data_IF_906197431511
#
_entry.id   IF_906197431511
#
_cell.length_a   1.000
_cell.length_b   1.000
_cell.length_c   1.000
_cell.angle_alpha   90.00
_cell.angle_beta   90.00
_cell.angle_gamma   90.00
#
_symmetry.space_group_name_H-M   'P 1'
#
loop_
_entity.id
_entity.type
_entity.pdbx_description
1 polymer ?
#
# COMPACT_ATOMS: atom_id res chain seq x y z
N UNK A 1 -7.65 31.79 -26.77
CA UNK A 1 -7.89 31.60 -25.17
C UNK A 1 -9.48 31.13 -24.83
N UNK A 2 -10.30 31.53 -24.81
CA UNK A 2 -11.62 31.21 -24.62
C UNK A 2 -12.01 29.60 -25.00
N UNK A 3 -11.85 29.63 -26.30
CA UNK A 3 -12.24 27.85 -26.77
C UNK A 3 -11.13 27.01 -26.50
N UNK A 4 -10.28 27.10 -26.14
CA UNK A 4 -9.27 26.56 -25.96
C UNK A 4 -9.36 26.15 -24.30
N UNK A 5 -9.79 27.00 -23.51
CA UNK A 5 -9.52 26.53 -21.64
C UNK A 5 -11.30 25.73 -22.13
N UNK A 6 -12.13 26.64 -22.44
CA UNK A 6 -13.17 25.16 -23.13
C UNK A 6 -13.14 24.03 -23.25
N UNK A 7 -12.11 23.37 -24.12
CA UNK A 7 -11.52 22.39 -24.67
C UNK A 7 -10.84 21.48 -23.72
N UNK A 8 -9.59 22.05 -22.85
CA UNK A 8 -9.34 21.62 -21.65
C UNK A 8 -9.89 21.02 -20.61
N UNK A 9 -11.21 21.97 -20.39
CA UNK A 9 -12.22 21.80 -19.40
C UNK A 9 -13.09 20.28 -19.61
N UNK A 10 -13.53 20.34 -21.09
CA UNK A 10 -14.18 19.36 -22.01
C UNK A 10 -13.83 17.94 -21.54
N UNK A 11 -12.20 17.84 -22.07
CA UNK A 11 -11.17 16.91 -22.15
C UNK A 11 -11.33 16.44 -20.90
N UNK A 12 -10.93 16.79 -20.15
CA UNK A 12 -10.21 16.66 -17.85
C UNK A 12 -11.98 15.80 -17.80
N UNK A 13 -13.11 16.66 -17.94
CA UNK A 13 -14.44 15.99 -17.50
C UNK A 13 -14.53 14.46 -18.27
N UNK A 14 -14.29 14.57 -19.82
CA UNK A 14 -14.11 13.20 -20.42
C UNK A 14 -13.63 12.05 -19.74
N UNK A 15 -12.09 12.42 -19.52
CA UNK A 15 -11.33 11.42 -18.77
C UNK A 15 -11.53 10.91 -17.46
N UNK A 16 -12.66 11.63 -16.91
CA UNK A 16 -12.99 10.99 -15.58
C UNK A 16 -13.87 9.90 -15.13
N UNK A 17 -14.61 9.34 -16.95
CA UNK A 17 -15.52 8.14 -17.15
C UNK A 17 -14.61 7.10 -17.72
N UNK A 18 -13.08 7.50 -17.46
CA UNK A 18 -12.28 6.26 -17.55
C UNK A 18 -12.19 5.86 -16.33
N UNK A 19 -12.02 4.60 -15.62
CA UNK A 19 -11.76 4.42 -14.18
C UNK A 19 -11.17 2.78 -14.12
N UNK A 20 -10.04 2.61 -13.17
CA UNK A 20 -9.39 1.81 -12.92
C UNK A 20 -10.30 1.33 -11.91
N UNK A 21 -10.57 0.03 -12.19
CA UNK A 21 -11.66 -1.08 -11.00
C UNK A 21 -10.90 -0.90 -9.35
N UNK A 22 -10.88 -1.04 -8.91
CA UNK A 22 -10.22 -1.30 -7.30
C UNK A 22 -11.26 -0.92 -6.33
N UNK A 23 -11.27 -2.23 -4.98
CA UNK A 23 -11.80 -2.17 -3.63
C UNK A 23 -11.51 -1.86 -2.58
N UNK A 24 -11.61 -1.04 -2.59
CA UNK A 24 -10.87 -0.02 -1.19
C UNK A 24 -10.88 -1.24 0.05
N UNK A 25 -12.03 -1.59 0.00
CA UNK A 25 -12.30 -2.76 1.05
C UNK A 25 -12.89 -3.94 0.30
N UNK A 26 -11.89 -4.74 0.84
CA UNK A 26 -11.93 -6.40 -0.12
C UNK A 26 -12.27 -7.21 1.84
N UNK A 27 -13.52 -7.90 1.65
CA UNK A 27 -14.04 -8.56 2.44
C UNK A 27 -12.55 -9.56 2.97
N UNK A 28 -12.18 -9.84 4.11
CA UNK A 28 -11.25 -10.91 4.20
C UNK A 28 -11.15 -11.30 5.92
N UNK A 29 -11.23 -12.79 6.40
CA UNK A 29 -11.18 -13.43 7.52
C UNK A 29 -10.18 -13.06 8.24
N UNK A 30 -10.52 -11.85 9.38
CA UNK A 30 -9.04 -11.81 10.53
C UNK A 30 -8.35 -12.87 10.94
N UNK A 31 -8.71 -14.44 10.63
CA UNK A 31 -7.61 -15.22 11.28
C UNK A 31 -6.55 -15.35 9.96
N UNK A 32 -6.81 -15.01 8.76
CA UNK A 32 -5.86 -14.81 7.92
C UNK A 32 -5.15 -13.62 7.68
N UNK A 33 -5.07 -12.52 8.26
CA UNK A 33 -4.17 -11.40 8.22
C UNK A 33 -3.06 -11.63 9.22
N UNK A 34 -1.97 -10.99 9.02
CA UNK A 34 -0.80 -10.92 9.97
C UNK A 34 -1.02 -10.87 11.20
N UNK A 35 0.05 -11.92 11.45
CA UNK A 35 -0.46 -11.49 13.37
C UNK A 35 0.96 -10.95 13.53
N UNK A 36 1.15 -9.95 14.33
CA UNK A 36 2.04 -9.29 14.85
C UNK A 36 1.68 -8.41 16.65
N UNK A 37 2.58 -7.87 17.10
CA UNK A 37 2.55 -7.40 18.30
C UNK A 37 1.96 -5.96 18.32
N UNK A 38 1.40 -5.46 18.91
CA UNK A 38 0.68 -4.47 18.76
C UNK A 38 1.55 -2.89 17.96
N UNK A 39 2.94 -2.85 18.98
CA UNK A 39 3.88 -1.78 17.79
C UNK A 39 3.92 -2.30 16.56
N UNK A 40 4.74 -3.07 16.51
CA UNK A 40 4.54 -3.56 14.72
C UNK A 40 3.13 -3.29 13.84
N UNK A 41 1.66 -4.25 14.50
CA UNK A 41 0.94 -3.47 14.11
C UNK A 41 0.46 -2.13 13.17
N UNK A 42 0.70 -1.29 14.14
CA UNK A 42 0.91 -0.03 14.34
C UNK A 42 1.53 0.84 13.06
N UNK A 43 2.85 0.13 13.43
CA UNK A 43 3.95 0.32 11.77
C UNK A 43 3.27 -0.31 10.45
N UNK A 44 3.11 -1.27 10.46
CA UNK A 44 2.69 -2.04 9.60
C UNK A 44 1.14 -1.17 9.00
N UNK A 45 0.29 -1.14 9.72
CA UNK A 45 -1.04 -0.15 9.46
C UNK A 45 -0.65 1.46 8.88
N UNK A 46 0.30 1.81 9.66
CA UNK A 46 0.69 3.42 8.89
C UNK A 46 1.95 3.52 7.79
N UNK A 47 2.44 2.34 7.07
CA UNK A 47 3.43 2.60 6.51
C UNK A 47 3.04 1.76 5.53
N UNK A 48 2.31 0.27 5.46
CA UNK A 48 1.93 -0.48 4.47
C UNK A 48 0.52 -1.09 4.11
N UNK A 49 -0.51 -0.65 4.94
CA UNK A 49 -1.41 -1.21 4.46
C UNK A 49 -2.00 -0.51 3.97
N UNK A 50 -2.06 0.49 3.25
CA UNK A 50 -2.56 1.58 2.02
C UNK A 50 -2.12 0.54 0.95
N UNK A 51 -1.41 0.36 0.61
CA UNK A 51 -1.08 -0.92 -0.47
C UNK A 51 -0.78 -2.15 -0.44
N UNK A 52 -0.60 -2.44 0.60
CA UNK A 52 -0.28 -3.95 0.99
C UNK A 52 -1.50 -4.39 2.31
N UNK A 53 -2.45 -3.93 1.88
CA UNK A 53 -4.20 -4.57 2.70
C UNK A 53 -5.41 -4.67 1.74
N UNK A 54 -6.09 -5.39 2.43
CA UNK A 54 -7.47 -5.81 1.90
C UNK A 54 -8.25 -4.29 2.67
N UNK A 55 -7.82 -3.05 3.40
CA UNK A 55 -8.38 -2.67 3.88
C UNK A 55 -7.42 -1.26 3.21
N UNK A 56 -7.37 -0.86 2.18
CA UNK A 56 -6.54 0.66 1.51
C UNK A 56 -7.38 1.98 2.12
N UNK A 57 -6.77 3.11 2.64
CA UNK A 57 -7.23 4.56 2.47
C UNK A 57 -6.89 4.66 1.92
N UNK A 58 -7.67 5.49 0.71
CA UNK A 58 -7.58 6.05 -0.57
C UNK A 58 -7.76 7.33 -0.27
N UNK A 59 -6.82 8.13 -0.67
CA UNK A 59 -6.76 9.83 -0.40
C UNK A 59 -7.83 10.01 -1.41
N UNK A 60 -7.96 11.65 -1.04
CA UNK A 60 -9.09 11.80 -2.26
C UNK A 60 -8.52 12.08 -3.61
N UNK A 61 -7.83 11.90 -3.91
CA UNK A 61 -6.71 12.46 -5.49
C UNK A 61 -7.08 10.97 -5.98
N UNK A 62 -7.39 9.72 -5.50
CA UNK A 62 -7.53 8.69 -6.11
C UNK A 62 -8.84 8.78 -6.36
N UNK A 63 -9.68 9.41 -6.50
CA UNK A 63 -10.77 9.22 -7.06
C UNK A 63 -11.04 10.70 -8.48
N UNK A 64 -9.98 11.11 -8.37
CA UNK A 64 -9.89 11.89 -9.71
C UNK A 64 -8.69 11.59 -10.65
N UNK A 65 -9.20 11.13 -12.33
CA UNK A 65 -8.64 10.86 -13.18
C UNK A 65 -7.58 12.58 -13.74
N UNK A 66 -6.27 12.02 -13.80
CA UNK A 66 -5.85 10.67 -14.20
C UNK A 66 -5.08 10.26 -12.43
N UNK A 67 -4.79 10.67 -11.65
CA UNK A 67 -4.19 10.29 -10.75
C UNK A 67 -5.10 9.11 -9.98
N UNK A 68 -6.18 8.88 -9.72
CA UNK A 68 -7.00 7.76 -9.90
C UNK A 68 -6.52 6.56 -10.29
N UNK A 69 -5.85 6.31 -11.71
CA UNK A 69 -5.33 5.05 -11.99
C UNK A 69 -4.22 4.90 -11.74
N UNK A 70 -3.28 5.63 -11.41
CA UNK A 70 -2.18 5.85 -11.03
C UNK A 70 -2.25 5.27 -9.69
N UNK A 71 -3.16 5.49 -8.55
CA UNK A 71 -3.27 5.36 -7.44
C UNK A 71 -3.93 3.37 -7.38
N UNK A 72 -4.69 3.69 -8.08
CA UNK A 72 -5.29 2.31 -8.07
C UNK A 72 -4.64 1.28 -8.21
N UNK A 73 -3.56 1.40 -9.53
CA UNK A 73 -2.87 0.16 -10.62
C UNK A 73 -1.70 0.00 -9.73
N UNK A 74 -1.09 1.20 -8.79
CA UNK A 74 0.11 1.01 -7.67
C UNK A 74 -0.46 0.11 -6.62
N UNK A 75 -1.89 0.54 -6.17
CA UNK A 75 -2.38 -0.80 -4.77
C UNK A 75 -2.68 -1.88 -5.46
N UNK A 76 -3.53 -2.34 -6.44
CA UNK A 76 -3.37 -3.72 -6.88
C UNK A 76 -2.14 -4.53 -7.09
N UNK A 77 -1.20 -3.58 -7.67
CA UNK A 77 -0.02 -4.59 -7.86
C UNK A 77 0.87 -4.64 -6.49
N UNK A 78 0.29 -3.74 -5.12
CA UNK A 78 1.21 -3.84 -4.10
C UNK A 78 0.66 -5.22 -3.81
N UNK A 79 -0.26 -5.44 -3.40
CA UNK A 79 -1.59 -6.56 -3.30
C UNK A 79 -0.64 -7.92 -3.97
N UNK A 80 -0.63 -7.74 -4.85
CA UNK A 80 -0.29 -9.30 -5.72
C UNK A 80 1.17 -9.60 -4.96
N UNK A 81 2.06 -8.44 -4.78
CA UNK A 81 3.58 -8.57 -4.32
C UNK A 81 3.45 -9.12 -2.92
N UNK A 82 2.43 -8.74 -2.06
CA UNK A 82 1.92 -8.85 -0.97
C UNK A 82 0.62 -8.07 0.00
N UNK A 83 -0.22 -9.14 0.74
CA UNK A 83 -1.17 -8.84 1.06
C UNK A 83 -1.01 -9.31 2.78
N UNK A 84 -0.94 -8.10 3.23
CA UNK A 84 -1.38 -8.69 5.15
C UNK A 84 -2.24 -8.87 5.12
N UNK A 85 -3.71 -9.12 4.74
CA UNK A 85 -5.11 -9.36 5.13
C UNK A 85 -5.28 -10.85 4.53
N UNK A 86 -4.47 -11.57 4.07
CA UNK A 86 -4.20 -12.97 3.48
C UNK A 86 -2.75 -13.56 3.63
N UNK A 87 -2.37 -12.90 4.80
CA UNK A 87 -0.67 -13.59 5.02
C UNK A 87 -0.53 -14.94 5.03
N UNK A 88 -1.95 -15.07 5.95
CA UNK A 88 -1.47 -16.65 7.31
C UNK A 88 -2.11 -17.40 6.18
N UNK A 89 -2.93 -17.02 4.97
CA UNK A 89 -3.19 -18.43 3.89
C UNK A 89 -2.18 -18.35 2.81
N UNK A 90 -1.14 -18.01 3.09
CA UNK A 90 0.29 -18.38 2.12
C UNK A 90 0.98 -19.44 2.94
N UNK A 91 1.80 -20.55 2.37
CA UNK A 91 2.71 -21.75 2.49
C UNK A 91 3.55 -20.69 3.25
N UNK A 92 4.46 -21.98 4.22
CA UNK A 92 4.95 -21.20 5.31
C UNK A 92 6.51 -20.60 4.11
N UNK A 93 6.83 -21.07 3.29
CA UNK A 93 7.89 -20.69 2.23
C UNK A 93 7.20 -19.36 2.36
N UNK A 94 6.72 -19.35 1.50
CA UNK A 94 6.74 -18.34 1.26
C UNK A 94 6.08 -16.85 2.20
N UNK A 95 5.11 -16.99 3.74
CA UNK A 95 5.23 -16.38 4.48
C UNK A 95 6.78 -15.90 5.05
N UNK A 96 8.23 -16.96 4.94
CA UNK A 96 8.70 -16.41 4.94
C UNK A 96 9.84 -15.64 3.96
N UNK A 97 9.67 -15.60 3.28
CA UNK A 97 10.37 -15.00 1.65
C UNK A 97 9.40 -13.73 1.57
N UNK A 98 8.50 -13.25 2.12
CA UNK A 98 7.86 -12.32 2.32
C UNK A 98 8.24 -11.50 3.47
N UNK A 99 8.33 -11.95 4.50
CA UNK A 99 8.93 -11.50 5.93
C UNK A 99 10.46 -10.56 5.21
N UNK A 100 11.43 -11.36 5.03
CA UNK A 100 12.72 -11.29 4.00
C UNK A 100 12.49 -10.20 3.19
N UNK A 101 11.30 -10.06 2.29
CA UNK A 101 11.16 -9.13 1.12
C UNK A 101 10.76 -7.79 2.09
N UNK A 102 10.65 -7.33 2.79
CA UNK A 102 9.67 -6.53 3.44
C UNK A 102 10.83 -6.43 4.13
N UNK A 103 12.26 -6.96 4.94
CA UNK A 103 13.24 -6.29 5.58
C UNK A 103 14.36 -5.74 4.68
N UNK A 104 14.54 -6.39 3.54
CA UNK A 104 14.99 -5.48 2.74
C UNK A 104 14.27 -4.04 1.90
N UNK A 105 13.19 -4.26 1.80
CA UNK A 105 12.28 -3.44 0.89
C UNK A 105 12.54 -1.81 1.67
N UNK A 106 12.52 -2.18 2.88
CA UNK A 106 12.33 -0.76 3.89
C UNK A 106 13.60 -0.19 4.16
N UNK A 107 14.78 -0.93 3.61
CA UNK A 107 16.12 -0.37 3.67
C UNK A 107 16.10 0.28 2.29
N UNK A 108 15.75 -0.18 0.89
CA UNK A 108 16.01 -0.04 -0.45
C UNK A 108 14.99 0.79 -1.38
N UNK A 109 13.54 0.43 -0.70
CA UNK A 109 12.55 1.00 -1.69
C UNK A 109 10.99 1.54 -1.22
N UNK A 110 10.90 0.66 0.33
CA UNK A 110 10.01 1.35 0.57
C UNK A 110 9.70 1.70 2.36
N UNK A 111 8.74 2.64 2.58
CA UNK A 111 7.63 3.32 1.36
C UNK A 111 8.31 3.91 0.11
N UNK A 112 7.82 3.93 -0.91
CA UNK A 112 7.75 4.36 -1.44
C UNK A 112 8.47 6.66 -1.89
N UNK A 113 9.44 6.76 -2.29
CA UNK A 113 9.50 8.21 -2.03
C UNK A 113 8.64 9.07 -2.73
N UNK A 114 7.70 8.70 -3.78
CA UNK A 114 6.87 9.36 -4.12
C UNK A 114 5.67 9.38 -3.52
N UNK A 115 5.41 8.33 -2.98
CA UNK A 115 4.30 8.41 -1.72
C UNK A 115 4.66 8.96 -0.55
N UNK A 116 6.06 9.35 -0.15
CA UNK A 116 5.83 10.14 0.96
C UNK A 116 6.37 11.73 1.24
N UNK A 117 6.35 11.77 -0.32
CA UNK A 117 6.03 13.48 -0.64
C UNK A 117 4.66 14.07 -0.17
N UNK A 118 3.70 13.48 -0.48
CA UNK A 118 2.06 13.27 -0.30
C UNK A 118 1.95 12.76 1.60
N UNK A 119 2.61 11.64 1.95
CA UNK A 119 2.03 11.19 3.29
C UNK A 119 3.29 10.91 3.82
N UNK A 120 3.98 11.89 4.92
CA UNK A 120 5.49 12.31 5.01
C UNK A 120 5.15 11.46 6.72
N UNK A 121 3.68 10.93 6.99
CA UNK A 121 3.42 10.27 8.11
C UNK A 121 3.79 8.87 8.16
N UNK A 122 3.96 8.30 6.56
CA UNK A 122 4.08 7.27 6.95
C UNK A 122 5.32 7.09 6.31
N UNK A 123 6.64 7.63 6.63
CA UNK A 123 8.07 7.82 6.79
C UNK A 123 7.78 6.56 7.77
N UNK A 124 9.35 5.94 7.78
CA UNK A 124 9.69 4.87 8.49
C UNK A 124 11.03 5.21 9.04
N UNK A 125 11.16 6.05 10.49
CA UNK A 125 12.30 6.11 10.98
C UNK A 125 13.22 4.92 11.56
N UNK A 126 14.33 5.56 12.07
CA UNK A 126 15.71 4.40 12.12
C UNK A 126 14.76 3.13 13.24
N UNK A 127 13.74 3.77 14.53
CA UNK A 127 13.26 2.84 15.44
C UNK A 127 12.14 1.77 14.45
N UNK A 128 11.03 2.23 13.43
CA UNK A 128 10.31 1.68 13.10
C UNK A 128 11.08 0.36 12.20
N UNK A 129 11.69 0.96 11.76
CA UNK A 129 12.79 -0.03 10.63
C UNK A 129 13.65 -1.11 11.54
N UNK A 130 14.19 -0.54 12.68
CA UNK A 130 14.81 -1.73 13.62
C UNK A 130 13.66 -2.84 14.15
N UNK A 131 12.57 -2.20 14.77
CA UNK A 131 11.89 -2.56 15.36
C UNK A 131 11.25 -3.94 14.77
N UNK A 132 10.59 -3.76 12.88
CA UNK A 132 10.69 -4.21 12.04
C UNK A 132 11.54 -5.78 12.24
N UNK A 133 12.63 -4.94 11.76
CA UNK A 133 13.76 -6.42 11.45
C UNK A 133 13.77 -7.20 12.97
N UNK A 134 13.97 -6.80 13.75
CA UNK A 134 13.83 -7.59 14.93
C UNK A 134 12.75 -8.42 15.07
N UNK A 135 11.61 -7.79 14.82
CA UNK A 135 10.16 -9.13 14.78
C UNK A 135 10.45 -10.19 13.64
N UNK A 136 11.04 -9.67 12.56
CA UNK A 136 10.96 -10.74 11.54
C UNK A 136 11.98 -11.41 11.76
N UNK A 137 13.07 -11.27 12.57
CA UNK A 137 14.41 -12.22 13.00
C UNK A 137 13.66 -13.25 14.21
N UNK A 138 13.15 -12.42 15.36
CA UNK A 138 12.06 -13.59 15.61
C UNK A 138 10.94 -14.30 15.40
N UNK A 139 10.73 -14.42 13.89
CA UNK A 139 10.08 -15.40 13.44
C UNK A 139 10.66 -16.55 12.53
N UNK A 140 12.10 -16.33 12.38
CA UNK A 140 12.45 -17.17 11.58
C UNK A 140 13.20 -18.20 12.84
N UNK A 141 13.20 -18.33 14.30
CA UNK A 141 13.60 -19.05 14.99
C UNK A 141 12.13 -19.89 15.47
#
# INVERSE_FOLDING_TARGET
MKKFIISAILFIAFIQFITIDIEALIPSNPKDEIIAPSNIKAILKRSCYDCHSNNSVIPWYGSIAPFSWYVRSHINDGRKVLNFSTFNTLDKEKQKKALEDIQESIVIRMPLSTYLWMHSNAALNDNDKKALKDWIKSKDQ
#
